data_IF_353490286446
#
_entry.id   IF_353490286446
#
_cell.length_a   1.000
_cell.length_b   1.000
_cell.length_c   1.000
_cell.angle_alpha   90.00
_cell.angle_beta   90.00
_cell.angle_gamma   90.00
#
_symmetry.space_group_name_H-M   'P 1'
#
loop_
_entity.id
_entity.type
_entity.pdbx_description
1 polymer ?
#
# COMPACT_ATOMS: atom_id res chain seq x y z
N UNK A 1 -1.68 5.64 21.88
CA UNK A 1 -1.96 6.85 21.83
C UNK A 1 -1.50 6.82 20.01
N UNK A 2 -2.09 6.98 18.84
CA UNK A 2 -1.71 7.47 17.45
C UNK A 2 -2.35 8.78 17.49
N UNK A 3 -1.10 9.84 17.40
CA UNK A 3 -1.73 11.21 17.05
C UNK A 3 -2.29 11.17 15.48
N UNK A 4 -2.83 11.87 15.29
CA UNK A 4 -4.04 12.09 14.28
C UNK A 4 -3.06 13.22 13.01
N UNK A 5 -2.94 12.75 12.12
CA UNK A 5 -2.88 13.99 10.80
C UNK A 5 -3.88 14.29 10.33
N UNK A 6 -4.53 14.97 11.45
CA UNK A 6 -5.70 15.85 10.69
C UNK A 6 -5.89 17.53 11.02
N UNK A 7 -4.84 17.57 9.51
CA UNK A 7 -5.27 19.63 9.22
C UNK A 7 -4.67 19.38 8.34
N UNK A 8 -5.06 19.98 7.01
CA UNK A 8 -4.68 20.75 6.20
C UNK A 8 -5.87 21.32 5.77
N UNK A 9 -5.83 22.39 5.65
CA UNK A 9 -6.35 23.61 5.57
C UNK A 9 -6.05 24.76 6.40
N UNK A 10 -4.82 25.81 5.08
CA UNK A 10 -5.30 26.76 5.09
C UNK A 10 -4.16 27.13 4.03
N UNK A 11 -4.88 27.53 2.51
CA UNK A 11 -3.32 28.23 1.72
C UNK A 11 -3.21 29.75 2.45
N UNK A 12 -2.49 30.03 2.79
CA UNK A 12 -1.83 31.63 2.98
C UNK A 12 -0.66 32.25 2.70
N UNK A 13 -0.86 32.73 1.21
CA UNK A 13 -0.11 33.50 0.33
C UNK A 13 1.59 34.32 1.33
N UNK A 14 2.62 33.39 0.27
CA UNK A 14 4.00 34.14 0.49
C UNK A 14 4.03 34.98 -0.32
N UNK A 15 4.44 36.19 -0.74
CA UNK A 15 4.86 36.82 -1.70
C UNK A 15 6.47 36.99 -1.04
N UNK A 16 7.58 36.84 -2.13
CA UNK A 16 9.12 36.83 -2.08
C UNK A 16 10.32 36.44 -3.02
N UNK A 17 11.09 37.15 -3.47
CA UNK A 17 11.15 36.97 -4.41
C UNK A 17 11.96 35.40 -5.37
N UNK A 18 12.05 35.44 -6.62
CA UNK A 18 12.96 35.02 -7.31
C UNK A 18 14.26 34.88 -7.00
N UNK A 19 14.98 33.64 -6.68
CA UNK A 19 16.09 33.10 -6.77
C UNK A 19 16.33 32.18 -6.50
N UNK A 20 17.35 30.99 -7.04
CA UNK A 20 17.10 29.35 -6.96
C UNK A 20 16.22 28.39 -7.11
N UNK A 21 15.45 28.51 -8.02
CA UNK A 21 15.18 27.11 -8.60
C UNK A 21 16.49 26.82 -9.96
N UNK A 22 16.30 25.50 -9.65
CA UNK A 22 16.99 24.52 -9.94
C UNK A 22 18.16 23.96 -9.30
N UNK A 23 18.87 22.86 -9.02
CA UNK A 23 19.42 21.71 -8.40
C UNK A 23 18.89 21.27 -7.03
N UNK A 24 17.69 20.77 -6.56
CA UNK A 24 17.78 19.81 -5.35
C UNK A 24 16.45 18.82 -5.79
N UNK A 25 16.94 18.17 -6.42
CA UNK A 25 15.36 16.79 -7.03
C UNK A 25 15.60 15.60 -7.35
N UNK A 26 17.50 15.13 -7.25
CA UNK A 26 17.68 13.99 -7.63
C UNK A 26 18.08 12.72 -6.30
N UNK A 27 17.85 13.11 -5.24
CA UNK A 27 19.08 12.45 -4.15
C UNK A 27 18.25 12.41 -2.87
N UNK A 28 17.23 11.83 -2.73
CA UNK A 28 16.44 10.98 -1.73
C UNK A 28 15.26 9.77 -1.84
N UNK A 29 16.47 8.85 -2.42
CA UNK A 29 15.59 7.36 -1.91
C UNK A 29 17.06 6.79 -1.60
N UNK A 30 18.20 6.66 -0.74
CA UNK A 30 18.43 5.30 -0.75
C UNK A 30 18.23 5.02 0.98
N UNK A 31 17.95 3.55 1.13
CA UNK A 31 18.46 3.32 2.00
C UNK A 31 19.31 3.33 2.86
N UNK A 32 19.06 3.63 4.32
CA UNK A 32 20.14 4.02 5.26
C UNK A 32 20.96 2.41 5.94
N UNK A 33 21.91 2.07 5.48
CA UNK A 33 22.72 1.28 5.98
C UNK A 33 22.84 1.75 7.85
N UNK A 34 23.00 0.26 8.52
CA UNK A 34 23.97 1.35 10.17
C UNK A 34 25.44 0.59 9.95
N UNK A 35 26.46 1.71 9.90
CA UNK A 35 27.64 1.55 10.06
C UNK A 35 28.08 1.82 11.66
N UNK A 36 27.38 0.67 12.69
CA UNK A 36 27.97 0.55 13.65
C UNK A 36 29.66 0.53 13.58
N UNK A 37 30.37 1.88 14.16
CA UNK A 37 31.63 1.34 15.16
C UNK A 37 32.10 2.97 15.08
N UNK A 38 31.38 3.68 16.31
CA UNK A 38 32.58 4.73 16.36
C UNK A 38 33.08 4.64 18.16
N UNK A 39 34.83 4.23 18.10
CA UNK A 39 35.20 3.80 19.94
C UNK A 39 35.05 5.24 20.67
N UNK A 40 34.84 4.86 22.14
CA UNK A 40 34.22 5.95 22.71
C UNK A 40 35.07 6.30 23.39
N UNK A 41 36.26 7.62 23.28
CA UNK A 41 37.28 8.31 24.42
C UNK A 41 36.52 9.23 25.29
N UNK A 42 36.79 9.11 26.77
CA UNK A 42 36.11 9.84 27.45
C UNK A 42 37.18 11.13 27.44
N UNK A 43 36.29 12.26 27.53
CA UNK A 43 37.28 13.77 28.18
C UNK A 43 36.44 14.45 28.91
N UNK A 44 36.79 15.68 30.03
CA UNK A 44 35.98 15.42 31.25
C UNK A 44 35.07 16.68 31.11
N UNK A 45 34.10 16.98 31.85
CA UNK A 45 33.37 17.98 32.28
C UNK A 45 33.61 19.11 32.42
N UNK A 46 33.43 19.96 31.47
CA UNK A 46 33.27 21.60 31.92
C UNK A 46 31.97 22.03 31.28
N UNK A 47 31.64 23.38 32.24
CA UNK A 47 30.31 23.84 32.56
C UNK A 47 29.68 24.77 31.55
N UNK A 48 28.32 24.96 30.85
CA UNK A 48 27.73 25.35 30.72
C UNK A 48 27.71 26.34 29.77
N UNK A 49 26.92 26.57 28.31
CA UNK A 49 25.85 27.54 27.77
C UNK A 49 25.37 27.28 26.42
N UNK A 50 23.77 27.57 26.79
CA UNK A 50 22.97 27.76 25.39
C UNK A 50 22.96 26.89 24.81
N UNK A 51 21.81 25.91 24.81
CA UNK A 51 20.89 25.07 23.69
C UNK A 51 20.01 25.85 23.32
N UNK A 52 20.51 26.69 21.65
CA UNK A 52 19.12 27.18 21.11
C UNK A 52 18.68 25.56 20.31
N UNK A 53 17.09 25.12 21.21
CA UNK A 53 16.49 24.64 20.59
C UNK A 53 15.55 24.93 18.78
N UNK A 54 16.40 24.61 18.00
CA UNK A 54 16.23 24.84 16.73
C UNK A 54 15.28 23.54 16.64
N UNK A 55 14.03 23.89 16.79
CA UNK A 55 12.72 23.31 16.70
C UNK A 55 12.45 22.98 15.06
N UNK A 56 13.24 22.22 14.11
CA UNK A 56 13.03 22.40 12.80
C UNK A 56 11.70 21.74 12.60
N UNK A 57 10.78 22.27 12.19
CA UNK A 57 9.20 22.20 11.66
C UNK A 57 9.95 21.63 10.40
N UNK A 58 10.04 19.67 10.60
CA UNK A 58 9.81 18.95 9.30
C UNK A 58 8.72 19.26 8.43
N UNK A 59 9.16 19.11 7.41
CA UNK A 59 8.20 19.55 6.58
C UNK A 59 7.64 18.47 6.36
N UNK A 60 5.84 18.08 6.72
CA UNK A 60 5.31 16.83 6.90
C UNK A 60 4.92 17.06 5.22
N UNK A 61 6.11 16.24 4.66
CA UNK A 61 5.81 15.33 3.39
C UNK A 61 4.53 14.78 3.48
N UNK A 62 3.22 15.14 2.70
CA UNK A 62 1.88 14.52 2.38
C UNK A 62 2.45 13.42 1.50
N UNK A 63 2.90 12.50 2.21
CA UNK A 63 2.99 11.67 1.52
C UNK A 63 2.07 10.89 0.42
N UNK A 64 1.90 10.37 -0.35
CA UNK A 64 1.02 9.48 -1.13
C UNK A 64 1.54 7.91 -0.43
N UNK A 65 0.38 7.61 0.02
CA UNK A 65 0.41 6.04 1.09
C UNK A 65 0.64 4.45 -0.02
N UNK A 66 1.63 4.40 0.35
CA UNK A 66 1.43 3.20 -0.82
C UNK A 66 1.12 1.87 -0.22
N UNK A 67 0.26 0.89 -1.13
CA UNK A 67 0.08 -0.45 -0.68
C UNK A 67 0.46 -1.45 -1.51
N UNK A 68 1.69 -1.57 -1.96
CA UNK A 68 2.81 -2.18 -2.65
C UNK A 68 3.16 -3.61 -1.72
N UNK A 69 3.58 -3.03 -0.17
CA UNK A 69 4.13 -4.17 0.65
C UNK A 69 2.76 -4.93 1.50
N UNK A 70 1.66 -4.68 1.32
CA UNK A 70 0.68 -5.31 1.43
C UNK A 70 -0.10 -6.44 0.32
N UNK A 71 0.87 -6.37 -1.12
CA UNK A 71 0.27 -7.03 -1.74
C UNK A 71 1.35 -7.87 -2.29
N UNK A 72 1.69 -8.72 -1.50
CA UNK A 72 2.22 -9.58 -1.80
C UNK A 72 1.71 -11.24 -1.56
N UNK A 73 0.54 -11.29 -2.08
CA UNK A 73 -0.38 -12.78 -1.77
C UNK A 73 -0.20 -13.32 -0.74
N UNK A 74 0.15 -13.01 0.51
CA UNK A 74 0.05 -13.94 1.76
C UNK A 74 -0.72 -13.59 2.86
N UNK A 75 -1.41 -12.08 2.08
CA UNK A 75 -2.79 -11.93 3.79
C UNK A 75 -4.17 -12.40 3.04
N UNK A 76 -4.85 -11.91 3.64
CA UNK A 76 -6.77 -11.82 3.26
C UNK A 76 -6.89 -10.66 2.88
N UNK A 77 -8.16 -10.23 2.05
CA UNK A 77 -8.75 -9.16 1.81
C UNK A 77 -9.39 -8.59 3.31
N UNK A 78 -9.82 -9.30 4.19
CA UNK A 78 -9.67 -8.86 5.21
C UNK A 78 -8.76 -7.92 5.91
N UNK A 79 -7.84 -8.46 5.78
CA UNK A 79 -6.65 -7.61 6.42
C UNK A 79 -6.15 -7.21 5.39
N UNK A 80 -6.19 -6.52 4.27
CA UNK A 80 -5.85 -5.66 3.47
C UNK A 80 -6.55 -4.77 3.23
N UNK A 81 -8.17 -4.82 3.22
CA UNK A 81 -9.15 -3.68 3.32
C UNK A 81 -9.72 -3.19 4.44
N UNK A 82 -9.51 -3.90 5.80
CA UNK A 82 -10.44 -3.17 7.02
C UNK A 82 -9.55 -1.78 7.67
N UNK A 83 -8.06 -2.02 7.82
CA UNK A 83 -7.79 -1.18 8.34
C UNK A 83 -7.81 0.09 7.27
N UNK A 84 -8.05 0.13 5.61
CA UNK A 84 -7.99 1.46 4.82
C UNK A 84 -9.31 2.01 5.09
N UNK A 85 -10.53 1.13 5.30
CA UNK A 85 -11.74 1.47 5.45
C UNK A 85 -11.73 2.24 7.14
N UNK A 86 -10.91 1.67 8.16
CA UNK A 86 -11.15 1.97 9.83
C UNK A 86 -10.36 3.54 9.89
N UNK A 87 -8.86 3.56 9.02
CA UNK A 87 -8.06 5.02 8.53
C UNK A 87 -9.17 5.90 7.80
N UNK A 88 -10.23 6.09 7.21
CA UNK A 88 -10.99 6.30 6.53
C UNK A 88 -10.59 6.74 4.99
N UNK A 89 -9.45 5.61 4.50
CA UNK A 89 -8.67 6.21 3.12
C UNK A 89 -9.57 4.81 1.95
N UNK A 90 -10.65 5.09 2.19
CA UNK A 90 -11.46 4.37 1.18
C UNK A 90 -12.92 4.32 1.67
N UNK A 91 -14.23 4.33 0.98
CA UNK A 91 -14.83 4.61 1.15
C UNK A 91 -15.67 3.16 1.62
N UNK A 92 -16.18 2.97 2.74
CA UNK A 92 -17.13 2.09 3.22
C UNK A 92 -17.70 1.24 2.21
N UNK A 93 -18.13 1.61 1.62
CA UNK A 93 -19.34 0.52 1.04
C UNK A 93 -18.26 1.01 -0.61
N UNK A 94 -18.95 -0.42 -1.30
CA UNK A 94 -17.96 -0.80 -2.67
C UNK A 94 -19.02 -0.12 -3.55
N UNK A 95 -18.31 0.78 -4.38
CA UNK A 95 -18.70 1.41 -5.81
C UNK A 95 -19.38 0.24 -6.80
N UNK A 96 -19.10 -0.77 -6.34
CA UNK A 96 -19.18 -1.83 -7.14
C UNK A 96 -19.10 -3.47 -6.79
N UNK A 97 -19.80 -4.53 -7.23
CA UNK A 97 -19.61 -5.42 -6.92
C UNK A 97 -19.94 -6.48 -7.95
N UNK A 98 -18.74 -7.27 -8.68
CA UNK A 98 -18.68 -8.10 -9.44
C UNK A 98 -19.43 -9.45 -9.24
N UNK A 99 -19.88 -10.37 -10.40
CA UNK A 99 -20.67 -11.30 -10.73
C UNK A 99 -20.04 -12.30 -9.40
N UNK A 100 -18.55 -11.87 -9.60
CA UNK A 100 -17.65 -12.98 -8.97
C UNK A 100 -17.12 -12.99 -7.40
N UNK A 101 -18.30 -11.89 -6.75
CA UNK A 101 -18.22 -11.69 -5.44
C UNK A 101 -16.98 -10.96 -4.96
N UNK A 102 -16.40 -10.43 -6.53
CA UNK A 102 -15.11 -9.22 -5.99
C UNK A 102 -16.02 -7.79 -5.83
N UNK A 103 -15.84 -7.44 -4.43
CA UNK A 103 -16.01 -5.57 -4.18
C UNK A 103 -14.81 -4.67 -4.82
N UNK A 104 -15.31 -3.68 -5.49
CA UNK A 104 -14.56 -2.65 -5.56
C UNK A 104 -14.86 -1.14 -4.45
N UNK A 105 -14.15 -0.95 -4.12
CA UNK A 105 -13.66 0.34 -3.25
C UNK A 105 -13.32 1.31 -3.90
N UNK A 106 -13.87 2.51 -3.18
CA UNK A 106 -13.42 3.57 -3.95
C UNK A 106 -12.08 4.43 -2.67
N UNK A 107 -10.87 4.54 -2.89
CA UNK A 107 -10.11 5.86 -2.34
C UNK A 107 -11.03 7.14 -2.03
N UNK A 108 -11.00 7.31 -0.65
CA UNK A 108 -11.72 8.35 -0.34
C UNK A 108 -11.18 9.70 -0.81
N UNK A 109 -11.76 10.56 -0.78
CA UNK A 109 -11.53 12.01 -1.02
C UNK A 109 -10.15 12.59 -0.54
N UNK A 110 -9.58 13.09 -1.60
CA UNK A 110 -8.16 13.57 -1.05
C UNK A 110 -7.13 12.45 -0.05
N UNK A 111 -7.75 10.83 -0.34
CA UNK A 111 -6.45 10.02 -0.08
C UNK A 111 -5.52 9.98 -1.12
N UNK A 112 -4.38 10.40 -1.12
CA UNK A 112 -3.19 9.81 -1.90
C UNK A 112 -2.96 8.15 -1.86
N UNK A 113 -3.88 7.50 -2.73
CA UNK A 113 -3.43 5.65 -2.35
C UNK A 113 -2.70 5.59 -3.31
N UNK A 114 -1.31 5.10 -3.66
CA UNK A 114 -0.34 4.59 -4.76
C UNK A 114 -0.26 2.95 -4.62
N UNK A 115 -0.08 2.22 -5.45
CA UNK A 115 0.49 1.12 -5.44
C UNK A 115 2.01 0.73 -6.77
N UNK A 116 3.07 0.62 -6.69
CA UNK A 116 3.58 0.43 -7.55
C UNK A 116 4.27 1.57 -7.88
N UNK A 117 4.31 2.57 -7.39
CA UNK A 117 4.43 4.24 -8.09
C UNK A 117 3.28 4.75 -8.94
N UNK A 118 1.97 3.91 -8.88
CA UNK A 118 1.09 4.17 -9.59
C UNK A 118 -0.37 4.50 -8.81
N UNK A 119 -1.47 5.74 -9.19
CA UNK A 119 -2.11 5.88 -8.27
C UNK A 119 -3.00 5.17 -8.42
N UNK A 120 -4.01 4.27 -7.30
CA UNK A 120 -4.42 3.26 -7.03
C UNK A 120 -6.07 4.38 -7.57
N UNK A 121 -6.99 3.36 -8.58
CA UNK A 121 -8.26 4.02 -8.71
C UNK A 121 -9.16 3.12 -8.00
N UNK A 122 -9.04 1.70 -7.65
CA UNK A 122 -10.21 1.49 -6.96
C UNK A 122 -9.03 0.38 -6.05
N UNK A 123 -9.90 -0.13 -4.99
CA UNK A 123 -9.19 -1.61 -4.26
C UNK A 123 -10.21 -2.50 -3.96
N UNK A 124 -9.67 -3.35 -4.26
CA UNK A 124 -10.60 -4.74 -4.72
C UNK A 124 -10.59 -5.53 -3.45
N UNK A 125 -11.53 -6.35 -2.99
CA UNK A 125 -11.01 -7.78 -2.16
C UNK A 125 -12.63 -8.23 -2.22
N UNK A 126 -12.88 -9.57 -1.45
CA UNK A 126 -13.84 -10.33 -1.53
C UNK A 126 -12.93 -11.44 -0.43
N UNK A 127 -13.66 -11.76 0.98
CA UNK A 127 -13.60 -12.84 1.56
C UNK A 127 -14.75 -13.38 1.93
N UNK A 128 -15.08 -14.94 2.30
CA UNK A 128 -16.00 -15.28 2.36
C UNK A 128 -16.47 -15.23 3.96
N UNK A 129 -17.83 -15.25 4.04
CA UNK A 129 -18.13 -14.77 5.70
C UNK A 129 -17.72 -13.64 6.76
N UNK A 130 -17.21 -12.77 5.85
CA UNK A 130 -17.03 -11.74 6.47
C UNK A 130 -17.76 -10.63 5.80
N UNK A 131 -18.87 -9.90 6.88
CA UNK A 131 -19.58 -9.04 6.66
C UNK A 131 -19.23 -7.36 5.98
N UNK A 132 -18.02 -7.06 5.74
CA UNK A 132 -18.32 -6.26 5.07
C UNK A 132 -17.69 -6.50 3.58
N UNK A 133 -18.04 -7.52 2.86
CA UNK A 133 -18.13 -7.55 1.68
C UNK A 133 -19.46 -8.10 0.98
N UNK A 134 -19.76 -7.92 0.03
CA UNK A 134 -21.03 -8.44 -0.55
C UNK A 134 -20.97 -9.25 -1.15
N UNK A 135 -21.64 -10.20 -1.45
CA UNK A 135 -21.79 -11.28 -2.20
C UNK A 135 -22.57 -11.25 -3.66
N UNK A 136 -21.56 -11.35 -5.11
CA UNK A 136 -21.56 -11.05 -6.15
C UNK A 136 -23.07 -12.35 -6.62
N UNK A 137 -23.48 -12.05 -7.60
CA UNK A 137 -24.87 -13.08 -8.24
C UNK A 137 -24.04 -14.40 -8.52
N UNK A 138 -22.95 -14.73 -8.82
CA UNK A 138 -22.42 -15.68 -9.40
C UNK A 138 -21.36 -16.28 -8.11
N UNK A 139 -20.84 -17.67 -8.64
CA UNK A 139 -19.74 -18.29 -7.78
C UNK A 139 -18.72 -17.67 -7.13
N UNK A 140 -18.27 -17.18 -6.43
CA UNK A 140 -17.30 -16.51 -5.80
C UNK A 140 -15.90 -16.77 -6.44
N UNK A 141 -14.85 -15.73 -6.86
CA UNK A 141 -13.54 -16.68 -7.24
C UNK A 141 -12.95 -17.36 -6.13
N UNK A 142 -12.82 -17.29 -5.06
CA UNK A 142 -12.18 -17.64 -4.20
C UNK A 142 -12.48 -17.28 -2.89
N UNK A 143 -11.72 -18.33 -1.96
CA UNK A 143 -12.68 -18.04 -0.25
C UNK A 143 -12.08 -16.66 0.32
N UNK A 144 -10.86 -16.04 -0.33
CA UNK A 144 -10.02 -14.37 -0.30
C UNK A 144 -9.41 -14.12 -1.20
N UNK A 145 -9.59 -13.13 -1.79
CA UNK A 145 -9.24 -12.40 -2.95
C UNK A 145 -9.40 -10.83 -2.54
N UNK A 146 -7.63 -10.34 -3.19
CA UNK A 146 -7.55 -8.68 -2.66
C UNK A 146 -6.53 -8.05 -3.90
N UNK A 147 -6.55 -6.70 -4.08
CA UNK A 147 -5.86 -6.57 -5.14
C UNK A 147 -6.25 -4.76 -5.16
N UNK A 148 -5.80 -4.46 -6.19
CA UNK A 148 -5.90 -2.66 -6.81
C UNK A 148 -5.88 -2.81 -7.96
N UNK A 149 -6.71 -1.97 -8.62
CA UNK A 149 -6.87 -1.19 -10.06
C UNK A 149 -6.08 0.32 -9.34
N UNK A 150 -4.70 0.26 -10.85
CA UNK A 150 -4.07 1.33 -10.83
C UNK A 150 -3.99 2.18 -12.41
N UNK A 151 -3.97 3.43 -12.05
CA UNK A 151 -3.68 3.85 -13.53
C UNK A 151 -2.84 3.89 -14.05
N UNK A 152 -2.39 3.02 -14.75
CA UNK A 152 -1.03 2.89 -15.83
C UNK A 152 -1.51 1.50 -16.65
N UNK A 153 -0.46 1.43 -17.80
CA UNK A 153 -0.60 0.74 -18.66
C UNK A 153 -0.10 -0.47 -18.12
N UNK A 154 -0.50 -2.06 -18.66
CA UNK A 154 -0.01 -2.67 -18.12
C UNK A 154 1.70 -3.71 -18.12
N UNK A 155 2.10 -3.39 -19.07
CA UNK A 155 3.58 -3.56 -19.45
C UNK A 155 4.15 -2.40 -18.07
N UNK A 156 4.10 -1.38 -17.77
CA UNK A 156 4.66 -0.55 -16.91
C UNK A 156 4.20 -1.27 -15.88
N UNK A 157 3.17 -1.29 -15.14
CA UNK A 157 2.59 -1.99 -14.06
C UNK A 157 3.39 -3.19 -14.03
N UNK A 158 3.39 -4.20 -14.78
CA UNK A 158 3.99 -5.61 -14.80
C UNK A 158 5.52 -5.72 -14.52
N UNK A 159 6.21 -4.46 -14.96
CA UNK A 159 7.49 -4.39 -14.56
C UNK A 159 7.62 -4.11 -13.25
N UNK A 160 6.85 -3.36 -12.68
CA UNK A 160 6.68 -2.55 -11.14
C UNK A 160 6.56 -3.72 -10.53
N UNK A 161 5.57 -4.38 -10.39
CA UNK A 161 5.37 -5.69 -9.87
C UNK A 161 5.99 -6.66 -9.83
N UNK A 162 6.50 -6.97 -10.95
CA UNK A 162 8.06 -7.87 -10.87
C UNK A 162 9.48 -7.65 -10.43
N UNK A 163 9.62 -6.53 -9.96
CA UNK A 163 10.96 -5.91 -9.69
C UNK A 163 11.00 -5.61 -7.70
N UNK A 164 9.83 -5.65 -7.65
CA UNK A 164 9.01 -5.95 -6.11
C UNK A 164 9.04 -6.84 -5.46
N UNK A 165 9.02 -7.96 -6.59
CA UNK A 165 9.03 -9.38 -6.02
C UNK A 165 8.05 -9.88 -5.46
N UNK A 166 6.54 -9.18 -5.97
CA UNK A 166 5.43 -9.60 -5.94
C UNK A 166 4.84 -10.77 -6.76
N UNK A 167 3.94 -11.90 -6.26
CA UNK A 167 3.41 -12.64 -7.48
C UNK A 167 2.24 -12.37 -7.61
N UNK A 168 2.02 -11.12 -7.62
CA UNK A 168 0.58 -10.96 -8.08
C UNK A 168 0.22 -10.70 -9.38
N UNK A 169 -0.46 -11.28 -9.79
CA UNK A 169 -1.16 -11.24 -11.02
C UNK A 169 -1.92 -9.82 -11.55
N UNK A 170 -1.17 -9.95 -12.58
CA UNK A 170 -1.47 -8.21 -13.53
C UNK A 170 -2.23 -8.60 -14.72
N UNK A 171 -3.50 -7.82 -14.99
CA UNK A 171 -4.97 -7.76 -15.53
C UNK A 171 -5.09 -6.43 -16.02
N UNK A 172 -4.96 -6.76 -17.17
CA UNK A 172 -5.78 -5.29 -18.59
C UNK A 172 -7.12 -5.20 -17.88
N UNK A 173 -7.40 -3.76 -17.73
CA UNK A 173 -9.22 -3.33 -16.93
C UNK A 173 -9.31 -2.93 -18.42
N UNK A 174 -8.64 -1.56 -18.65
CA UNK A 174 -8.60 -0.31 -20.01
C UNK A 174 -7.23 -0.87 -20.28
N UNK A 175 -6.79 -1.11 -21.67
CA UNK A 175 -5.90 -0.54 -22.63
C UNK A 175 -5.44 0.21 -22.47
N UNK A 176 -4.23 0.38 -22.18
CA UNK A 176 -2.89 1.67 -21.87
C UNK A 176 -3.50 2.41 -20.64
N UNK A 177 -4.55 2.19 -20.12
CA UNK A 177 -4.71 3.20 -19.12
C UNK A 177 -4.95 3.04 -17.42
N UNK A 178 -5.61 1.38 -17.70
CA UNK A 178 -6.10 0.99 -15.89
C UNK A 178 -5.39 -0.65 -16.14
N UNK A 179 -4.84 -0.80 -14.73
CA UNK A 179 -4.27 -2.21 -14.57
C UNK A 179 -4.87 -2.89 -13.47
N UNK A 180 -5.40 -4.08 -13.34
CA UNK A 180 -5.37 -4.45 -12.15
C UNK A 180 -4.09 -5.33 -11.41
N UNK A 181 -3.71 -4.99 -10.17
CA UNK A 181 -2.39 -6.07 -9.84
C UNK A 181 -3.62 -6.78 -8.59
N UNK A 182 -3.75 -8.26 -8.46
CA UNK A 182 -4.96 -9.14 -7.71
C UNK A 182 -4.18 -10.13 -7.53
N UNK A 183 -4.36 -10.55 -6.18
CA UNK A 183 -4.30 -11.77 -5.65
C UNK A 183 -5.01 -12.47 -5.15
N UNK A 184 -5.54 -13.57 -5.86
CA UNK A 184 -6.44 -14.62 -6.08
C UNK A 184 -6.62 -15.57 -4.56
N UNK A 185 -5.63 -15.74 -3.79
CA UNK A 185 -5.31 -16.69 -2.73
C UNK A 185 -4.84 -17.93 -3.26
N UNK A 186 -4.13 -17.89 -4.60
CA UNK A 186 -4.22 -19.50 -5.25
C UNK A 186 -2.59 -19.60 -4.56
N UNK A 187 -1.93 -18.58 -4.28
CA UNK A 187 -0.37 -18.74 -3.39
C UNK A 187 -0.25 -19.36 -2.16
N UNK A 188 -1.27 -18.94 -1.41
CA UNK A 188 -1.37 -20.13 -0.48
C UNK A 188 -1.88 -21.03 -0.24
N UNK A 189 -2.93 -21.98 -1.16
CA UNK A 189 -2.97 -23.41 -1.79
C UNK A 189 -2.39 -24.38 -1.85
N UNK A 190 -1.01 -23.65 -2.98
CA UNK A 190 0.31 -24.11 -3.54
C UNK A 190 1.35 -24.50 -2.26
N UNK A 191 0.89 -23.80 -1.06
CA UNK A 191 2.38 -24.47 -0.39
C UNK A 191 1.62 -25.73 0.95
N UNK A 192 -0.04 -25.71 0.62
CA UNK A 192 -0.42 -27.04 1.26
C UNK A 192 -0.47 -28.23 0.29
N UNK A 193 0.29 -28.62 0.37
CA UNK A 193 0.67 -30.13 -0.33
C UNK A 193 -0.51 -31.23 -0.77
N UNK A 194 -0.76 -31.69 -1.88
CA UNK A 194 -1.42 -32.75 -2.01
C UNK A 194 -1.84 -33.36 -1.02
N UNK A 195 -3.25 -33.40 0.01
CA UNK A 195 -3.75 -34.48 0.30
C UNK A 195 -3.29 -35.69 -0.34
N UNK A 196 -2.99 -36.57 -0.05
CA UNK A 196 -2.57 -37.79 -0.36
C UNK A 196 -3.46 -38.65 0.09
N UNK A 197 -4.82 -38.93 -0.39
CA UNK A 197 -5.56 -39.77 0.07
C UNK A 197 -5.03 -40.86 0.03
N UNK A 198 -4.30 -41.51 1.05
CA UNK A 198 -3.63 -42.49 1.38
C UNK A 198 -5.29 -43.99 1.16
N UNK A 199 -5.89 -44.19 0.22
CA UNK A 199 -6.58 -45.42 0.76
C UNK A 199 -5.87 -46.34 1.35
N UNK A 200 -6.37 -46.77 2.34
CA UNK A 200 -6.26 -48.02 2.72
C UNK A 200 -6.87 -48.97 2.26
N UNK A 201 -5.39 -49.97 1.36
CA UNK A 201 -5.99 -51.26 0.72
C UNK A 201 -5.60 -52.01 1.87
N UNK A 202 -6.86 -52.71 2.80
CA UNK A 202 -6.89 -53.68 3.50
C UNK A 202 -7.97 -54.60 3.71
N UNK A 203 -8.24 -55.62 2.35
CA UNK A 203 -7.86 -56.91 2.45
C UNK A 203 -8.68 -57.72 1.47
#
# INVERSE_FOLDING_TARGET
MRERCSACASAGRFAGPLIAMTQMLEHQCRPYEPLVNAAMHPVPLATLTAFAAAVGELPSLCGATPLESQLDCKSSAHRFIAPLVADKSLDAHPMRVEVNSVNAFKPAKGSDLTAYGFRVYAVLGYEQGVDMFKRGSGQPINDSAYGVVVLGASEAVEAKVRDSGSTAEVKQVVPMMMTAVFCDGSGVRSTAGPVTTSASRNR
#
